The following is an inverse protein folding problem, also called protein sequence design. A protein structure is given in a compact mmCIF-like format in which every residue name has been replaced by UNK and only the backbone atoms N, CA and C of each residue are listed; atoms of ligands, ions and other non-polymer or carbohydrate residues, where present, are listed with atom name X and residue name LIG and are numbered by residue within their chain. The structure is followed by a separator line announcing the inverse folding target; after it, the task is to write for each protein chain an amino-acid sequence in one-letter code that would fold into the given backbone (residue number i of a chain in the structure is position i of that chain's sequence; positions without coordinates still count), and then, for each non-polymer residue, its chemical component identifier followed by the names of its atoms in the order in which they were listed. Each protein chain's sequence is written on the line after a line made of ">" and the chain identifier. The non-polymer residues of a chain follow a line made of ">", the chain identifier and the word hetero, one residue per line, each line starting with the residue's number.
data_IF_732498163545
#
_entry.id   IF_732498163545
#
_cell.length_a   1.000
_cell.length_b   1.000
_cell.length_c   1.000
_cell.angle_alpha   90.00
_cell.angle_beta   90.00
_cell.angle_gamma   90.00
#
_symmetry.space_group_name_H-M   'P 1'
#
loop_
_entity.id
_entity.type
_entity.pdbx_description
1 polymer ?
#
# COMPACT_ATOMS: atom_id res chain seq x y z
N UNK A 1 31.25 4.05 -27.48
CA UNK A 1 32.17 3.44 -27.85
C UNK A 1 33.75 3.92 -27.46
N UNK A 2 34.55 2.92 -27.54
CA UNK A 2 35.00 2.14 -26.10
C UNK A 2 36.48 2.23 -25.91
N UNK A 3 36.53 1.99 -24.67
CA UNK A 3 38.20 1.43 -24.49
C UNK A 3 38.44 -0.30 -23.90
N UNK A 4 38.51 -0.69 -24.64
CA UNK A 4 38.77 -2.38 -24.27
C UNK A 4 39.96 -2.45 -23.34
N UNK A 5 39.85 -3.30 -22.59
CA UNK A 5 40.94 -3.90 -22.30
C UNK A 5 40.56 -5.61 -22.35
N UNK A 6 41.35 -5.97 -23.51
CA UNK A 6 41.92 -7.74 -23.98
C UNK A 6 43.03 -8.20 -22.73
N UNK A 7 42.62 -9.13 -22.69
CA UNK A 7 43.73 -10.33 -22.07
C UNK A 7 43.12 -11.52 -21.76
N UNK A 8 43.16 -13.04 -22.42
CA UNK A 8 44.11 -13.60 -22.69
C UNK A 8 43.87 -14.71 -23.05
N UNK A 9 43.52 -15.48 -24.43
CA UNK A 9 42.95 -16.94 -24.51
C UNK A 9 44.36 -17.78 -24.51
N UNK A 10 44.27 -18.46 -23.78
CA UNK A 10 45.50 -19.95 -23.98
C UNK A 10 44.55 -20.84 -23.46
N UNK A 11 44.64 -21.70 -24.87
CA UNK A 11 44.19 -23.02 -25.31
C UNK A 11 45.64 -24.06 -25.30
N UNK A 12 45.17 -25.00 -23.89
CA UNK A 12 45.99 -26.21 -24.18
C UNK A 12 44.74 -27.45 -24.06
N UNK A 13 45.32 -28.55 -25.05
CA UNK A 13 44.10 -29.76 -24.73
C UNK A 13 44.65 -30.90 -23.83
N UNK A 14 44.07 -31.71 -23.31
CA UNK A 14 44.72 -33.23 -23.10
C UNK A 14 44.54 -33.80 -21.95
N UNK A 15 43.78 -34.51 -21.60
CA UNK A 15 43.71 -35.91 -21.17
C UNK A 15 43.63 -35.94 -19.56
N UNK A 16 42.39 -36.69 -19.62
CA UNK A 16 42.07 -37.20 -17.93
C UNK A 16 42.91 -39.21 -18.65
N UNK A 17 43.24 -39.80 -17.28
CA UNK A 17 42.37 -40.94 -16.58
C UNK A 17 42.79 -40.91 -15.18
N UNK A 18 41.93 -41.46 -14.38
CA UNK A 18 42.31 -42.68 -13.50
C UNK A 18 42.07 -41.95 -11.83
N UNK A 19 41.40 -42.65 -11.43
CA UNK A 19 40.28 -42.26 -9.90
C UNK A 19 41.57 -42.79 -8.39
N UNK A 20 40.63 -42.02 -7.79
CA UNK A 20 41.43 -41.88 -6.47
C UNK A 20 40.48 -41.78 -5.24
N UNK A 21 39.56 -43.00 -4.57
CA UNK A 21 38.60 -42.23 -3.22
C UNK A 21 39.21 -41.10 -2.49
N UNK A 22 38.56 -40.17 -2.03
CA UNK A 22 38.74 -39.22 -0.46
C UNK A 22 37.85 -39.25 -0.23
N UNK A 23 36.96 -39.29 0.66
CA UNK A 23 35.72 -39.31 1.46
C UNK A 23 35.96 -37.69 2.12
N UNK A 24 35.66 -36.77 1.50
CA UNK A 24 34.98 -35.56 2.20
C UNK A 24 34.04 -35.31 3.30
N UNK A 25 33.58 -35.19 4.35
CA UNK A 25 32.70 -35.51 4.94
C UNK A 25 31.97 -34.28 5.14
N UNK A 26 31.33 -33.68 4.24
CA UNK A 26 30.83 -32.72 3.78
C UNK A 26 29.50 -32.51 4.91
N UNK A 27 29.28 -31.57 6.08
CA UNK A 27 28.39 -31.07 6.42
C UNK A 27 27.18 -30.70 5.45
N UNK A 28 25.53 -31.51 5.44
CA UNK A 28 24.53 -31.30 5.01
C UNK A 28 23.96 -30.37 5.06
N UNK A 29 24.19 -29.05 5.10
CA UNK A 29 23.05 -27.77 5.30
C UNK A 29 22.12 -28.18 3.76
N UNK A 30 21.04 -28.67 4.37
CA UNK A 30 20.08 -29.36 3.24
C UNK A 30 19.30 -28.04 3.01
N UNK A 31 19.06 -27.67 2.22
CA UNK A 31 18.35 -26.78 1.52
C UNK A 31 16.47 -27.26 1.49
N UNK A 32 16.45 -27.25 2.76
CA UNK A 32 15.18 -27.44 2.76
C UNK A 32 14.17 -26.74 2.88
N UNK A 33 14.14 -25.73 1.82
CA UNK A 33 12.68 -25.12 1.35
C UNK A 33 11.15 -25.78 1.49
N UNK A 34 10.78 -25.26 1.27
CA UNK A 34 8.63 -25.22 1.66
C UNK A 34 8.95 -25.87 -0.12
N UNK A 35 7.90 -26.99 -0.53
CA UNK A 35 6.95 -27.45 -1.63
C UNK A 35 6.01 -26.42 -2.22
N UNK A 36 6.21 -26.67 -3.63
CA UNK A 36 5.47 -26.00 -4.72
C UNK A 36 4.08 -25.66 -4.39
N UNK A 37 3.80 -27.27 -4.39
CA UNK A 37 2.35 -27.88 -3.71
C UNK A 37 1.99 -28.46 -2.27
N UNK A 38 1.09 -27.91 -1.61
CA UNK A 38 0.69 -28.37 -1.20
C UNK A 38 0.50 -29.84 -0.81
N UNK A 39 0.59 -30.40 0.07
CA UNK A 39 0.33 -31.93 0.47
C UNK A 39 -1.34 -32.66 0.95
N UNK A 40 -1.88 -32.61 -0.17
CA UNK A 40 -2.89 -32.96 -0.23
C UNK A 40 -4.07 -33.95 0.97
N UNK A 41 -3.12 -34.89 1.27
CA UNK A 41 -3.46 -35.60 2.04
C UNK A 41 -3.22 -35.61 3.47
N UNK A 42 -1.95 -34.56 3.72
CA UNK A 42 -1.58 -34.29 4.74
C UNK A 42 -2.40 -33.02 5.30
N UNK A 43 -3.16 -33.65 7.05
CA UNK A 43 -3.75 -32.68 7.72
C UNK A 43 -3.03 -31.87 8.53
N UNK A 44 -2.85 -30.44 8.64
CA UNK A 44 -2.05 -29.56 9.41
C UNK A 44 -2.67 -30.16 10.87
N UNK A 45 -1.78 -29.80 12.10
CA UNK A 45 -1.86 -29.74 13.23
C UNK A 45 -2.43 -28.19 13.67
N UNK A 46 -3.04 -28.42 15.19
CA UNK A 46 -3.71 -27.20 15.73
C UNK A 46 -2.29 -26.44 16.28
N UNK A 47 -2.20 -25.14 16.36
CA UNK A 47 -1.15 -24.17 16.60
C UNK A 47 -1.92 -23.56 17.80
N UNK A 48 -2.74 -23.47 17.99
CA UNK A 48 -4.15 -22.27 19.00
C UNK A 48 -3.24 -22.43 20.16
N UNK A 49 -2.46 -23.12 20.78
CA UNK A 49 -2.26 -23.84 22.15
C UNK A 49 -0.36 -22.97 22.30
N UNK A 50 -0.29 -22.55 21.23
CA UNK A 50 1.25 -22.01 21.62
C UNK A 50 1.42 -20.81 21.78
N UNK A 51 2.31 -19.83 22.85
CA UNK A 51 2.82 -18.52 22.35
C UNK A 51 4.03 -18.31 21.49
N UNK A 52 3.51 -17.93 19.91
CA UNK A 52 4.04 -18.06 18.73
C UNK A 52 4.06 -16.53 18.18
N UNK A 53 5.65 -16.16 17.67
CA UNK A 53 5.44 -14.94 16.94
C UNK A 53 4.95 -14.24 16.16
N UNK A 54 3.88 -15.51 15.26
CA UNK A 54 2.78 -15.29 14.25
C UNK A 54 1.64 -15.45 14.85
N UNK A 55 0.58 -15.65 13.87
CA UNK A 55 -0.60 -16.10 13.88
C UNK A 55 -0.79 -17.59 13.86
N UNK A 56 -1.32 -18.13 14.93
CA UNK A 56 -1.33 -20.00 14.51
C UNK A 56 -1.93 -20.33 13.37
N UNK A 57 -2.78 -19.45 12.73
CA UNK A 57 -2.87 -19.81 11.02
C UNK A 57 -2.37 -20.12 9.92
N UNK A 58 -1.35 -19.29 10.35
CA UNK A 58 -0.19 -19.29 9.02
C UNK A 58 0.70 -20.12 9.56
N UNK A 59 1.15 -21.11 10.68
CA UNK A 59 1.43 -22.20 10.88
C UNK A 59 1.12 -23.45 10.17
N UNK A 60 -0.30 -23.47 10.49
CA UNK A 60 -1.17 -24.63 10.17
C UNK A 60 -1.11 -24.66 8.10
N UNK A 61 -1.44 -23.21 8.07
CA UNK A 61 -1.51 -23.10 6.50
C UNK A 61 -0.11 -23.85 6.15
N UNK A 62 1.25 -23.08 6.64
CA UNK A 62 2.45 -23.20 6.20
C UNK A 62 3.12 -24.95 6.11
N UNK A 63 2.28 -25.21 7.28
CA UNK A 63 2.59 -27.48 7.21
C UNK A 63 2.68 -27.75 6.40
N UNK A 64 1.22 -27.65 5.41
CA UNK A 64 1.05 -28.71 3.95
C UNK A 64 2.24 -28.46 3.32
N UNK A 65 3.12 -27.17 3.40
CA UNK A 65 4.16 -27.29 2.23
C UNK A 65 4.98 -27.38 2.45
N UNK A 66 5.25 -28.21 4.24
CA UNK A 66 6.86 -28.86 4.75
C UNK A 66 6.90 -30.09 3.55
N UNK A 67 8.19 -30.25 3.27
CA UNK A 67 8.80 -31.65 2.68
C UNK A 67 8.50 -32.59 3.51
N UNK A 68 8.61 -34.02 2.70
CA UNK A 68 7.69 -35.23 3.35
C UNK A 68 8.40 -35.66 4.83
N UNK A 69 10.13 -35.19 4.69
CA UNK A 69 10.76 -35.29 5.84
C UNK A 69 10.30 -34.65 7.08
N UNK A 70 10.02 -33.40 7.05
CA UNK A 70 9.11 -32.63 7.95
C UNK A 70 7.88 -32.75 8.12
N UNK A 71 7.22 -33.55 7.51
CA UNK A 71 5.81 -33.66 8.23
C UNK A 71 5.62 -34.76 9.48
N UNK A 72 6.50 -35.85 9.35
CA UNK A 72 6.80 -36.57 9.85
C UNK A 72 7.08 -36.52 11.66
N UNK A 73 8.35 -34.92 11.68
CA UNK A 73 8.59 -34.56 12.74
C UNK A 73 7.86 -34.13 13.87
N UNK A 74 8.02 -34.26 15.24
CA UNK A 74 7.35 -33.15 16.17
C UNK A 74 6.79 -32.02 15.78
N UNK A 75 5.65 -31.80 16.45
CA UNK A 75 5.12 -30.36 16.15
C UNK A 75 6.28 -29.47 16.44
N UNK A 76 6.88 -29.32 17.43
CA UNK A 76 7.89 -28.43 17.77
C UNK A 76 8.66 -28.22 16.81
N UNK A 77 9.68 -29.18 16.46
CA UNK A 77 10.25 -28.85 15.45
C UNK A 77 9.78 -28.63 13.96
N UNK A 78 8.59 -29.08 13.41
CA UNK A 78 7.72 -27.90 12.06
C UNK A 78 7.97 -26.64 12.71
N UNK A 79 7.05 -26.49 13.60
CA UNK A 79 6.89 -24.71 14.29
C UNK A 79 8.72 -24.31 14.32
N UNK A 80 9.53 -24.35 14.69
CA UNK A 80 10.90 -24.27 14.74
C UNK A 80 11.29 -23.91 13.16
N UNK A 81 11.23 -24.88 12.25
CA UNK A 81 11.17 -24.80 10.67
C UNK A 81 10.56 -23.54 10.04
N UNK A 82 9.19 -23.30 10.17
CA UNK A 82 8.10 -22.73 9.56
C UNK A 82 8.71 -21.60 10.68
N UNK A 83 8.81 -21.25 11.82
CA UNK A 83 9.40 -20.11 12.25
C UNK A 83 10.79 -19.48 11.73
N UNK A 84 11.85 -20.56 11.06
CA UNK A 84 13.05 -19.57 10.62
C UNK A 84 12.71 -19.54 9.13
N UNK A 85 11.14 -20.06 8.81
CA UNK A 85 11.43 -19.38 7.14
C UNK A 85 10.43 -18.07 6.87
N UNK A 86 9.74 -18.22 8.52
CA UNK A 86 8.76 -16.85 8.56
C UNK A 86 9.74 -15.74 9.03
N UNK A 87 10.57 -15.23 9.81
CA UNK A 87 11.97 -15.06 10.15
C UNK A 87 12.82 -14.18 9.55
N UNK A 88 12.77 -15.38 8.07
CA UNK A 88 13.44 -14.77 6.76
C UNK A 88 12.93 -13.62 6.40
N UNK A 89 11.10 -13.92 5.98
CA UNK A 89 9.99 -12.93 4.83
C UNK A 89 9.79 -11.73 6.04
N UNK A 90 9.88 -12.44 7.24
CA UNK A 90 8.92 -10.56 8.10
C UNK A 90 10.61 -10.86 9.18
N UNK A 91 11.21 -10.27 9.56
CA UNK A 91 12.75 -9.67 10.22
C UNK A 91 11.83 -8.96 11.64
N UNK A 92 13.15 -9.77 12.55
CA UNK A 92 12.25 -8.98 13.57
C UNK A 92 12.29 -7.38 14.24
N UNK A 93 12.62 -6.76 13.31
CA UNK A 93 12.40 -5.01 12.75
C UNK A 93 11.49 -4.71 12.40
N UNK A 94 10.56 -5.68 11.61
CA UNK A 94 9.22 -5.27 10.72
C UNK A 94 8.64 -5.57 11.93
N UNK A 95 8.48 -6.85 12.23
CA UNK A 95 7.61 -7.57 12.90
C UNK A 95 7.43 -5.72 14.19
N UNK A 96 8.49 -5.62 14.75
CA UNK A 96 8.60 -4.81 16.15
C UNK A 96 7.80 -3.85 15.73
N UNK A 97 7.94 -3.07 13.81
CA UNK A 97 7.25 -2.03 13.56
C UNK A 97 5.59 -1.86 13.18
N UNK A 98 5.70 -3.32 12.92
CA UNK A 98 3.74 -3.23 12.82
C UNK A 98 3.27 -3.55 14.37
N UNK A 99 3.91 -4.17 14.97
CA UNK A 99 3.46 -3.89 16.42
C UNK A 99 3.26 -2.82 16.92
N UNK A 100 4.12 -2.10 17.04
CA UNK A 100 4.29 -0.73 17.64
C UNK A 100 3.52 0.88 16.24
N UNK A 101 3.45 0.20 15.63
CA UNK A 101 1.77 0.47 15.17
C UNK A 101 0.60 0.26 15.00
N UNK A 102 0.71 -0.81 15.62
CA UNK A 102 -0.93 -1.07 16.37
C UNK A 102 -1.15 -0.81 17.65
N UNK A 103 -0.66 -0.97 18.60
CA UNK A 103 0.15 -0.26 19.68
C UNK A 103 -0.60 1.37 20.03
N UNK A 104 0.39 1.97 18.68
CA UNK A 104 0.40 3.18 18.36
C UNK A 104 -0.90 3.21 18.33
N UNK A 105 -1.82 3.22 17.27
CA UNK A 105 -3.24 3.18 16.62
C UNK A 105 -4.08 3.08 17.98
N UNK A 106 -3.88 1.76 18.83
CA UNK A 106 -4.79 1.78 19.54
C UNK A 106 -5.04 2.80 20.76
N UNK A 107 -4.05 3.18 20.92
CA UNK A 107 -3.95 4.47 22.06
C UNK A 107 -4.67 5.15 21.57
N UNK A 108 -4.92 5.37 20.22
CA UNK A 108 -5.18 6.67 19.37
C UNK A 108 -7.06 6.52 19.70
N UNK A 109 -7.37 5.20 19.13
CA UNK A 109 -8.74 4.86 19.03
C UNK A 109 -9.40 4.33 20.55
N UNK A 110 -8.57 4.53 21.80
CA UNK A 110 -8.83 4.40 23.14
C UNK A 110 -8.97 6.34 23.79
N UNK A 111 -8.38 7.16 23.28
CA UNK A 111 -8.45 8.16 23.59
C UNK A 111 -9.01 8.98 23.24
N UNK A 112 -8.95 8.96 21.41
CA UNK A 112 -10.29 10.32 21.02
C UNK A 112 -11.64 9.22 20.87
N UNK A 113 -12.01 11.05 20.62
CA UNK A 113 -13.76 10.61 20.86
C UNK A 113 -14.16 11.15 19.34
N UNK A 114 -14.47 10.30 18.25
CA UNK A 114 -14.92 10.47 16.84
C UNK A 114 -16.33 11.39 17.25
N UNK A 115 -16.13 12.44 15.98
CA UNK A 115 -17.63 13.33 16.31
C UNK A 115 -18.07 13.10 15.34
N UNK A 116 -17.71 12.06 14.24
CA UNK A 116 -18.78 11.87 13.41
C UNK A 116 -18.86 10.23 12.63
N UNK A 117 -19.52 9.65 13.78
CA UNK A 117 -19.50 8.01 13.32
C UNK A 117 -20.44 6.97 12.76
N UNK A 118 -21.07 8.37 11.71
CA UNK A 118 -21.33 8.07 10.59
C UNK A 118 -20.48 7.42 9.46
N UNK A 119 -19.55 8.27 9.33
CA UNK A 119 -18.61 8.47 8.07
C UNK A 119 -17.88 6.90 8.74
N UNK A 120 -17.57 6.51 9.52
CA UNK A 120 -16.69 5.45 9.98
C UNK A 120 -17.80 4.15 9.13
N UNK A 121 -18.91 3.84 9.30
CA UNK A 121 -19.42 3.16 8.93
C UNK A 121 -19.65 3.02 7.28
N UNK A 122 -19.73 3.87 6.27
CA UNK A 122 -19.70 3.95 4.85
C UNK A 122 -20.72 3.54 4.79
N UNK A 123 -21.93 4.59 4.66
CA UNK A 123 -23.44 4.61 3.79
C UNK A 123 -23.24 4.87 2.15
N UNK A 124 -23.06 4.43 1.87
CA UNK A 124 -23.48 4.81 -0.30
C UNK A 124 -23.97 5.77 -0.59
N UNK A 125 -24.93 5.51 -0.29
CA UNK A 125 -25.86 6.35 -0.64
C UNK A 125 -25.76 7.70 0.39
N UNK A 126 -24.87 8.12 1.11
CA UNK A 126 -24.78 9.10 1.82
C UNK A 126 -23.00 9.90 1.29
N UNK A 127 -22.41 8.67 1.36
CA UNK A 127 -20.91 9.24 0.68
C UNK A 127 -20.97 8.98 -0.57
N UNK A 128 -21.68 8.46 -1.65
CA UNK A 128 -20.90 8.87 -3.33
C UNK A 128 -22.51 9.48 -3.73
N UNK A 129 -21.99 10.71 -4.60
CA UNK A 129 -22.68 10.65 -5.82
C UNK A 129 -23.49 9.90 -6.48
N UNK A 130 -25.10 10.18 -7.18
CA UNK A 130 -26.26 9.28 -7.11
C UNK A 130 -25.45 8.68 -8.80
N UNK A 131 -24.52 9.72 -9.47
CA UNK A 131 -23.90 9.27 -11.05
C UNK A 131 -23.13 8.02 -10.67
N UNK A 132 -22.19 8.71 -9.67
CA UNK A 132 -20.92 7.10 -9.38
C UNK A 132 -21.59 5.83 -8.95
N UNK A 133 -22.47 6.08 -8.46
CA UNK A 133 -23.05 4.30 -7.59
C UNK A 133 -23.98 4.09 -8.83
N UNK A 134 -24.52 4.59 -9.27
CA UNK A 134 -24.90 4.09 -10.78
C UNK A 134 -23.81 3.42 -11.62
N UNK A 135 -22.78 4.05 -12.09
CA UNK A 135 -21.67 3.36 -12.62
C UNK A 135 -21.20 2.18 -12.14
N UNK A 136 -21.12 2.40 -11.23
CA UNK A 136 -20.43 1.33 -9.98
C UNK A 136 -21.48 0.36 -10.03
N UNK A 137 -22.53 0.31 -10.08
CA UNK A 137 -23.70 -0.94 -9.84
C UNK A 137 -23.64 -1.47 -11.31
N UNK A 138 -24.00 -0.76 -12.52
CA UNK A 138 -23.57 -0.95 -14.03
C UNK A 138 -22.28 -1.95 -13.98
N UNK A 139 -20.97 -1.07 -13.52
CA UNK A 139 -20.12 -1.91 -13.63
C UNK A 139 -19.62 -2.54 -14.90
N UNK A 140 -19.46 -1.48 -15.92
CA UNK A 140 -18.89 -1.59 -17.00
C UNK A 140 -18.14 -0.63 -17.74
N UNK A 141 -17.13 -0.71 -18.71
CA UNK A 141 -16.51 0.29 -19.03
C UNK A 141 -17.22 1.37 -19.76
N UNK A 142 -17.76 1.31 -20.18
CA UNK A 142 -18.96 2.52 -20.81
C UNK A 142 -19.43 3.23 -19.42
N UNK A 143 -19.85 2.91 -18.76
CA UNK A 143 -20.73 3.34 -17.37
C UNK A 143 -20.02 4.08 -16.61
N UNK A 144 -18.77 3.51 -16.31
CA UNK A 144 -17.44 4.14 -15.95
C UNK A 144 -16.92 5.86 -16.95
N UNK A 145 -17.01 5.65 -17.79
CA UNK A 145 -16.05 6.52 -18.83
C UNK A 145 -17.46 7.40 -19.01
N UNK A 146 -19.05 7.24 -19.11
CA UNK A 146 -19.98 8.09 -18.75
C UNK A 146 -20.02 8.96 -17.88
N UNK A 147 -19.35 8.98 -16.59
CA UNK A 147 -19.09 9.84 -15.50
C UNK A 147 -17.36 10.22 -15.37
N UNK A 148 -17.07 9.94 -16.37
CA UNK A 148 -15.36 10.61 -16.19
C UNK A 148 -14.83 11.41 -17.50
N UNK A 149 -14.03 12.32 -17.42
CA UNK A 149 -13.05 12.86 -18.31
C UNK A 149 -11.79 12.07 -18.05
N UNK A 150 -10.96 12.18 -19.11
CA UNK A 150 -9.68 12.18 -19.11
C UNK A 150 -8.61 13.36 -19.43
N UNK A 151 -8.69 14.23 -18.64
CA UNK A 151 -7.93 14.93 -19.13
C UNK A 151 -6.09 14.87 -19.65
N UNK A 152 -5.78 13.74 -19.52
CA UNK A 152 -4.14 13.18 -19.65
C UNK A 152 -4.33 11.83 -20.01
N UNK A 153 -4.00 10.83 -20.78
CA UNK A 153 -3.75 9.85 -20.27
C UNK A 153 -3.21 8.93 -19.11
N UNK A 154 -3.85 8.17 -18.69
CA UNK A 154 -4.03 7.49 -17.61
C UNK A 154 -4.43 8.43 -16.41
N UNK A 155 -4.91 9.37 -16.81
CA UNK A 155 -5.31 10.58 -15.61
C UNK A 155 -7.05 10.74 -15.52
N UNK A 156 -7.64 10.42 -14.72
CA UNK A 156 -9.12 10.01 -14.78
C UNK A 156 -9.62 11.06 -14.12
N UNK A 157 -10.79 12.11 -14.13
CA UNK A 157 -11.74 13.10 -13.18
C UNK A 157 -12.38 12.93 -12.83
N UNK A 158 -13.38 12.68 -11.74
CA UNK A 158 -15.02 12.77 -11.72
C UNK A 158 -15.25 13.18 -10.55
N UNK A 159 -17.06 13.30 -10.53
CA UNK A 159 -17.46 13.16 -9.13
C UNK A 159 -17.82 12.14 -8.47
N UNK A 160 -17.04 12.06 -6.85
CA UNK A 160 -16.82 11.20 -6.22
C UNK A 160 -18.09 10.86 -5.29
N UNK A 161 -17.66 11.83 -4.25
CA UNK A 161 -18.30 12.21 -2.76
C UNK A 161 -19.33 13.28 -2.68
N UNK A 162 -20.45 13.02 -1.71
CA UNK A 162 -21.35 13.80 -1.58
C UNK A 162 -20.41 15.44 -0.98
N UNK A 163 -20.72 16.41 -1.28
CA UNK A 163 -20.32 17.81 -0.74
C UNK A 163 -20.84 17.70 1.75
N UNK A 164 -21.96 16.89 1.59
CA UNK A 164 -22.01 16.87 2.76
C UNK A 164 -21.45 15.68 3.46
N UNK A 165 -20.77 14.44 2.63
CA UNK A 165 -19.72 13.81 2.90
C UNK A 165 -18.28 14.37 3.28
N UNK A 166 -17.87 15.24 2.70
CA UNK A 166 -16.53 16.07 2.50
C UNK A 166 -16.85 16.85 3.87
N UNK A 167 -18.00 17.65 3.86
CA UNK A 167 -17.80 18.30 5.31
C UNK A 167 -17.84 17.87 6.27
N UNK A 168 -18.57 16.65 6.80
CA UNK A 168 -18.68 15.56 7.83
C UNK A 168 -16.82 15.34 8.06
N UNK A 169 -16.36 14.69 6.65
CA UNK A 169 -15.08 13.92 6.91
C UNK A 169 -13.90 15.14 7.45
N UNK A 170 -14.05 16.42 6.69
CA UNK A 170 -13.08 17.48 7.44
C UNK A 170 -13.40 18.25 8.96
N UNK A 171 -15.00 17.80 9.16
CA UNK A 171 -15.15 18.38 10.50
C UNK A 171 -14.40 17.64 11.80
N UNK A 172 -14.19 16.23 10.92
CA UNK A 172 -14.29 14.84 11.81
C UNK A 172 -11.83 15.13 11.84
N UNK A 173 -11.52 15.63 11.17
CA UNK A 173 -10.46 15.85 10.79
C UNK A 173 -9.89 16.86 11.84
N UNK A 174 -10.39 17.93 11.69
CA UNK A 174 -10.54 19.22 12.78
C UNK A 174 -10.83 18.70 14.00
N UNK A 175 -11.64 18.08 14.32
CA UNK A 175 -11.74 17.48 16.01
C UNK A 175 -10.41 16.89 16.14
N UNK A 176 -10.09 16.03 15.38
CA UNK A 176 -9.06 15.08 15.54
C UNK A 176 -7.42 15.66 15.66
N UNK A 177 -7.18 16.80 14.99
CA UNK A 177 -5.93 17.74 15.08
C UNK A 177 -6.18 18.25 16.39
N UNK A 178 -6.88 19.35 16.50
CA UNK A 178 -7.90 19.69 18.05
C UNK A 178 -7.87 18.95 18.95
N UNK A 179 -8.25 17.85 19.10
CA UNK A 179 -7.66 16.64 20.23
C UNK A 179 -6.40 16.83 20.41
N UNK A 180 -4.99 16.30 18.97
CA UNK A 180 -3.77 16.06 19.15
C UNK A 180 -3.27 17.20 19.86
N UNK A 181 -3.93 18.50 19.58
CA UNK A 181 -3.25 19.83 19.98
C UNK A 181 -3.50 19.51 21.75
N UNK A 182 -4.64 19.60 22.33
CA UNK A 182 -5.46 19.69 23.21
C UNK A 182 -4.39 19.06 24.16
N UNK A 183 -4.39 17.47 24.00
CA UNK A 183 -3.78 16.33 24.93
C UNK A 183 -2.34 16.14 24.50
N UNK A 184 -1.46 16.99 23.35
CA UNK A 184 0.04 16.81 23.49
C UNK A 184 0.41 15.64 22.88
N UNK A 185 -1.03 14.71 22.38
CA UNK A 185 -0.42 13.40 21.76
C UNK A 185 0.22 13.51 20.91
N UNK A 186 1.38 12.93 20.30
CA UNK A 186 2.15 12.77 19.70
C UNK A 186 1.80 11.58 18.24
N UNK A 187 1.21 12.38 17.10
CA UNK A 187 1.04 11.53 16.04
C UNK A 187 1.99 11.06 14.84
N UNK A 188 1.98 10.58 13.83
CA UNK A 188 2.46 10.42 12.62
C UNK A 188 2.05 11.01 11.46
N UNK A 189 2.68 11.61 10.70
CA UNK A 189 2.09 12.99 9.74
C UNK A 189 1.96 11.87 8.64
N UNK A 190 0.72 12.43 7.56
CA UNK A 190 0.80 12.01 6.52
C UNK A 190 1.61 11.46 5.75
N UNK A 191 3.23 12.23 5.30
CA UNK A 191 3.92 11.89 4.19
C UNK A 191 4.89 12.81 5.22
N UNK A 192 6.83 12.46 4.45
CA UNK A 192 8.15 12.96 5.06
C UNK A 192 7.68 14.78 4.61
N UNK A 193 7.19 15.11 3.77
CA UNK A 193 6.78 16.57 3.11
C UNK A 193 5.81 17.34 3.56
N UNK A 194 4.88 16.67 4.37
CA UNK A 194 3.70 17.31 5.28
C UNK A 194 3.63 17.55 6.42
N UNK A 195 3.64 18.49 6.80
CA UNK A 195 4.08 18.83 8.63
C UNK A 195 2.11 19.15 9.16
N UNK A 196 1.33 18.94 8.63
CA UNK A 196 0.30 19.40 8.74
C UNK A 196 -0.84 18.59 7.91
N UNK A 197 -1.79 17.85 8.63
CA UNK A 197 -2.73 16.87 8.18
C UNK A 197 -2.77 15.82 9.13
N UNK A 198 -3.27 14.74 8.88
CA UNK A 198 -4.23 13.27 9.72
C UNK A 198 -4.07 12.05 8.70
N UNK A 199 -3.36 11.10 9.52
CA UNK A 199 -3.61 9.56 8.56
C UNK A 199 -4.64 9.02 9.28
N UNK A 200 -6.04 8.85 8.67
CA UNK A 200 -7.03 8.43 8.48
C UNK A 200 -7.40 7.16 9.87
N UNK A 201 -6.06 6.31 8.93
CA UNK A 201 -6.58 4.67 9.62
C UNK A 201 -6.07 4.47 11.08
N UNK A 202 -5.49 5.77 11.35
CA UNK A 202 -4.57 5.85 13.33
C UNK A 202 -6.12 6.58 13.97
N UNK A 203 -6.95 7.31 13.51
CA UNK A 203 -8.39 7.22 14.43
C UNK A 203 -9.57 6.91 13.81
N UNK A 204 -9.22 5.53 12.66
CA UNK A 204 -10.45 4.69 13.12
C UNK A 204 -11.18 4.44 11.53
N UNK A 205 -10.46 4.83 11.05
CA UNK A 205 -11.05 4.66 9.41
C UNK A 205 -10.68 4.21 8.13
N UNK A 206 -9.83 3.31 8.95
CA UNK A 206 -9.15 1.75 8.17
C UNK A 206 -10.18 0.67 7.69
N UNK A 207 -11.46 0.72 8.43
CA UNK A 207 -12.55 -0.31 7.79
C UNK A 207 -13.20 0.50 6.54
N UNK A 208 -13.36 1.76 6.50
CA UNK A 208 -14.25 2.51 5.83
C UNK A 208 -13.49 2.66 4.51
N UNK A 209 -12.10 2.51 4.40
CA UNK A 209 -11.16 2.59 3.41
C UNK A 209 -10.87 1.70 2.53
N UNK A 210 -10.89 0.43 3.45
CA UNK A 210 -10.88 -1.04 2.96
C UNK A 210 -12.19 -1.13 1.84
N UNK A 211 -13.45 -0.53 2.74
CA UNK A 211 -14.07 -0.97 1.62
C UNK A 211 -14.27 0.21 0.25
N UNK A 212 -13.92 1.19 0.49
CA UNK A 212 -13.64 1.98 -0.38
C UNK A 212 -12.92 1.21 -1.62
N UNK A 213 -11.87 1.24 -1.39
CA UNK A 213 -11.02 0.13 -1.82
C UNK A 213 -11.63 -0.65 -2.97
N UNK A 214 -11.95 -1.68 -2.24
CA UNK A 214 -12.37 -3.20 -2.62
C UNK A 214 -13.95 -2.98 -3.71
N UNK A 215 -14.73 -1.96 -2.69
CA UNK A 215 -15.95 -1.85 -3.39
C UNK A 215 -16.37 -1.27 -4.53
N UNK A 216 -15.48 0.06 -4.64
CA UNK A 216 -15.53 1.34 -5.09
C UNK A 216 -14.44 1.46 -6.15
N UNK A 217 -13.06 1.80 -5.76
CA UNK A 217 -12.24 1.40 -6.44
C UNK A 217 -11.49 0.20 -7.42
N UNK A 218 -11.54 -0.67 -6.62
CA UNK A 218 -10.87 -1.92 -7.07
C UNK A 218 -11.58 -2.39 -8.77
N UNK A 219 -13.02 -2.04 -8.73
CA UNK A 219 -13.77 -1.85 -9.92
C UNK A 219 -13.18 -1.36 -11.29
N UNK A 220 -12.70 0.01 -10.91
CA UNK A 220 -12.44 1.52 -12.03
C UNK A 220 -10.85 0.45 -12.07
N UNK A 221 -10.05 0.80 -10.99
CA UNK A 221 -8.75 0.21 -11.71
C UNK A 221 -8.69 -0.79 -11.88
N UNK A 222 -9.60 -1.99 -12.04
CA UNK A 222 -9.22 -3.26 -12.87
C UNK A 222 -9.72 -3.31 -14.67
N UNK A 223 -10.36 -2.08 -15.18
CA UNK A 223 -10.80 -1.78 -16.02
C UNK A 223 -9.85 -0.50 -16.76
N UNK A 224 -9.46 0.32 -16.10
CA UNK A 224 -8.56 1.58 -16.58
C UNK A 224 -6.73 1.17 -16.46
N UNK A 225 -6.78 0.53 -15.64
CA UNK A 225 -5.16 -0.07 -15.00
C UNK A 225 -4.78 -1.38 -15.18
N UNK A 226 -5.22 -2.24 -16.07
CA UNK A 226 -4.71 -3.74 -16.14
C UNK A 226 -3.62 -3.77 -15.65
N UNK A 227 -2.36 -2.72 -16.49
CA UNK A 227 -0.96 -2.85 -16.81
C UNK A 227 -0.48 -2.83 -15.28
N UNK A 228 -0.72 -2.14 -14.04
CA UNK A 228 -0.31 -2.09 -13.01
C UNK A 228 -1.08 -2.64 -11.54
N UNK A 229 -1.99 -3.83 -12.11
CA UNK A 229 -2.71 -4.73 -11.74
C UNK A 229 -3.70 -4.09 -11.13
N UNK A 230 -4.40 -3.30 -11.33
CA UNK A 230 -5.60 -2.65 -10.97
C UNK A 230 -6.82 -3.35 -10.41
N UNK A 231 -6.85 -4.82 -10.70
CA UNK A 231 -7.61 -5.98 -9.61
C UNK A 231 -7.33 -6.12 -8.78
N UNK A 232 -5.75 -6.50 -8.31
CA UNK A 232 -5.53 -6.87 -7.32
C UNK A 232 -5.31 -6.01 -6.01
N UNK A 233 -5.51 -4.96 -6.22
CA UNK A 233 -5.28 -3.65 -5.24
C UNK A 233 -5.68 -4.27 -3.78
N UNK A 234 -4.81 -4.67 -2.81
CA UNK A 234 -4.70 -4.86 -1.43
C UNK A 234 -4.67 -4.55 -0.28
N UNK A 235 -4.12 -3.17 -0.55
CA UNK A 235 -3.55 -2.18 0.78
C UNK A 235 -4.18 -0.63 0.25
N UNK A 236 -4.10 -0.22 1.33
CA UNK A 236 -4.11 1.18 1.04
C UNK A 236 -3.67 2.44 2.66
N UNK A 237 -3.60 3.69 1.85
CA UNK A 237 -2.95 4.62 2.60
C UNK A 237 -3.44 5.84 2.75
N UNK A 238 -4.59 5.80 2.93
CA UNK A 238 -5.68 7.04 3.50
C UNK A 238 -4.86 8.54 4.48
N UNK A 239 -4.85 9.65 4.04
CA UNK A 239 -4.91 10.67 4.77
C UNK A 239 -5.50 11.58 4.15
N UNK A 240 -5.18 13.07 4.89
CA UNK A 240 -5.57 14.07 4.56
C UNK A 240 -4.40 15.12 4.96
N UNK A 241 -4.42 15.97 4.34
CA UNK A 241 -2.98 17.31 4.13
C UNK A 241 -4.11 18.58 4.30
N UNK A 242 -3.16 19.50 5.07
CA UNK A 242 -3.49 20.85 5.41
C UNK A 242 -2.66 21.79 4.54
N UNK A 243 -3.45 22.81 3.50
CA UNK A 243 -2.68 23.68 2.70
C UNK A 243 -2.85 25.29 3.11
N UNK A 244 -2.11 25.84 2.99
CA UNK A 244 -2.33 27.40 3.94
C UNK A 244 -1.49 28.43 4.25
N UNK A 245 -1.60 29.51 4.14
CA UNK A 245 -0.72 30.30 4.21
C UNK A 245 0.50 30.14 5.50
N UNK A 246 0.00 29.14 6.91
CA UNK A 246 0.45 29.74 7.72
C UNK A 246 1.02 27.74 7.68
N UNK A 247 0.74 27.50 7.12
CA UNK A 247 0.48 25.60 6.63
C UNK A 247 2.07 25.45 5.68
N UNK A 248 1.88 24.20 5.02
CA UNK A 248 2.87 24.17 3.76
C UNK A 248 1.73 24.62 2.52
N UNK A 249 2.86 25.47 1.75
CA UNK A 249 2.15 26.38 0.87
C UNK A 249 2.41 25.24 -0.27
N UNK A 250 3.31 24.39 -1.04
CA UNK A 250 3.75 23.47 -1.84
C UNK A 250 4.06 22.21 -1.69
N UNK A 251 3.88 21.08 -2.17
CA UNK A 251 4.33 20.23 -2.26
C UNK A 251 5.17 19.53 -3.21
N UNK A 252 6.65 19.38 -3.25
CA UNK A 252 7.38 19.15 -5.04
C UNK A 252 7.09 17.73 -5.16
N UNK A 253 8.12 18.15 -6.37
CA UNK A 253 7.45 17.07 -7.18
C UNK A 253 7.78 15.36 -7.03
N UNK A 254 7.37 14.37 -7.23
CA UNK A 254 7.93 13.47 -6.31
C UNK A 254 6.90 12.58 -6.80
N UNK A 255 6.89 11.01 -6.64
CA UNK A 255 6.15 9.88 -7.13
C UNK A 255 5.79 9.09 -5.76
N UNK A 256 4.74 9.15 -5.75
CA UNK A 256 3.41 8.05 -4.38
C UNK A 256 4.14 6.61 -4.97
N UNK A 257 3.93 6.11 -3.72
CA UNK A 257 4.40 4.47 -3.49
C UNK A 257 3.37 4.34 -3.48
N UNK A 258 2.46 4.03 -4.73
CA UNK A 258 1.19 3.44 -4.87
C UNK A 258 1.09 2.83 -6.58
N UNK A 259 0.33 1.89 -6.97
CA UNK A 259 0.05 1.64 -8.05
C UNK A 259 -0.91 2.21 -8.86
N UNK A 260 -1.65 3.01 -7.79
CA UNK A 260 -3.01 3.53 -8.29
C UNK A 260 -3.16 4.59 -6.87
N UNK A 261 -3.33 6.34 -7.27
CA UNK A 261 -3.77 7.15 -5.84
C UNK A 261 -4.93 7.86 -6.33
N UNK A 262 -5.83 7.86 -5.03
CA UNK A 262 -7.35 8.46 -5.40
C UNK A 262 -7.18 9.73 -4.62
N UNK A 263 -6.52 11.10 -5.98
CA UNK A 263 -6.73 12.67 -4.86
C UNK A 263 -8.42 13.29 -4.96
N UNK A 264 -8.43 13.71 -4.07
CA UNK A 264 -10.25 14.13 -3.67
C UNK A 264 -10.09 15.50 -3.28
N UNK A 265 -10.51 16.37 -3.68
CA UNK A 265 -10.77 17.72 -2.99
C UNK A 265 -12.23 17.61 -1.86
N UNK A 266 -11.48 18.24 -0.58
CA UNK A 266 -12.98 18.41 0.15
C UNK A 266 -12.99 19.87 0.27
N UNK A 267 -12.49 21.00 0.23
CA UNK A 267 -12.45 22.03 0.57
C UNK A 267 -13.27 23.00 -0.61
N UNK A 268 -13.92 23.85 -0.26
CA UNK A 268 -15.02 24.70 -1.10
C UNK A 268 -14.33 26.26 -1.48
N UNK A 269 -13.30 26.67 -1.04
CA UNK A 269 -13.38 28.27 -1.54
C UNK A 269 -12.04 27.69 -0.65
N UNK A 270 -11.21 27.95 -1.64
CA UNK A 270 -9.40 28.44 -1.91
C UNK A 270 -9.07 29.13 -3.06
N UNK A 271 -8.12 29.39 -3.22
CA UNK A 271 -7.51 30.10 -4.69
C UNK A 271 -6.02 28.83 -4.72
N UNK A 272 -5.58 28.67 -5.63
CA UNK A 272 -4.35 27.88 -6.17
C UNK A 272 -5.45 26.51 -5.58
N UNK A 273 -3.89 25.34 -5.40
CA UNK A 273 -4.57 23.87 -5.32
C UNK A 273 -4.23 23.48 -6.78
N UNK A 274 -4.10 24.10 -7.77
CA UNK A 274 -3.51 23.35 -8.97
C UNK A 274 -2.47 21.87 -8.75
N UNK A 275 -2.95 20.96 -9.52
CA UNK A 275 -1.90 19.66 -9.40
C UNK A 275 -1.29 19.51 -11.09
N UNK A 276 -0.18 19.48 -10.66
CA UNK A 276 0.79 19.23 -11.78
C UNK A 276 1.30 18.17 -12.19
N UNK A 277 1.23 17.28 -13.18
CA UNK A 277 1.86 16.03 -13.72
C UNK A 277 2.71 16.15 -14.77
N UNK A 278 3.61 15.20 -14.74
CA UNK A 278 5.14 15.44 -15.55
C UNK A 278 5.32 14.44 -16.28
N UNK A 279 4.14 13.61 -16.42
CA UNK A 279 3.90 12.09 -16.95
C UNK A 279 4.44 11.03 -16.01
N UNK A 280 3.98 9.55 -17.01
CA UNK A 280 4.79 8.49 -15.97
C UNK A 280 6.21 8.79 -16.09
N UNK A 281 6.79 7.89 -15.22
CA UNK A 281 7.84 7.60 -15.38
C UNK A 281 8.56 6.13 -15.47
N UNK A 282 9.50 5.64 -15.70
CA UNK A 282 10.07 4.17 -15.91
C UNK A 282 10.83 4.08 -14.98
N UNK A 283 10.82 3.17 -14.61
CA UNK A 283 11.91 2.45 -13.82
C UNK A 283 13.09 3.16 -13.32
N UNK A 284 13.83 2.91 -14.54
CA UNK A 284 15.12 3.69 -14.71
C UNK A 284 15.37 5.06 -14.42
N UNK A 285 14.81 6.06 -14.34
CA UNK A 285 14.15 7.35 -14.50
C UNK A 285 13.42 7.80 -12.99
N UNK A 286 12.69 6.94 -12.47
CA UNK A 286 11.82 7.01 -11.54
C UNK A 286 12.07 8.06 -10.08
N UNK A 287 13.74 7.71 -10.05
CA UNK A 287 14.41 9.22 -9.03
C UNK A 287 15.21 9.66 -9.58
N UNK A 288 15.13 9.95 -10.65
CA UNK A 288 16.18 11.75 -11.29
C UNK A 288 15.01 12.94 -11.73
N UNK A 289 15.95 13.74 -11.95
CA UNK A 289 15.07 15.09 -12.12
C UNK A 289 14.02 14.99 -13.08
N UNK A 290 13.38 15.45 -13.07
CA UNK A 290 12.34 15.71 -14.34
C UNK A 290 12.36 17.04 -15.23
N UNK A 291 12.61 16.47 -16.25
CA UNK A 291 12.82 16.82 -17.44
C UNK A 291 11.52 17.98 -18.18
N UNK A 292 11.55 18.94 -18.44
CA UNK A 292 10.50 20.28 -18.94
C UNK A 292 9.75 19.38 -20.41
N UNK A 293 8.59 18.83 -19.95
CA UNK A 293 7.32 18.69 -20.67
C UNK A 293 5.93 18.65 -20.11
N UNK A 294 5.39 19.45 -20.36
CA UNK A 294 4.14 19.72 -20.62
C UNK A 294 3.36 19.57 -18.72
N UNK A 295 2.78 21.09 -18.69
CA UNK A 295 2.36 21.51 -16.90
C UNK A 295 0.90 21.15 -18.04
N UNK A 296 -0.74 20.47 -17.00
CA UNK A 296 -1.76 20.31 -17.45
C UNK A 296 -2.23 20.51 -15.57
N UNK A 297 -3.32 20.99 -15.40
CA UNK A 297 -3.74 21.24 -14.26
C UNK A 297 -5.54 20.91 -14.10
N UNK A 298 -5.87 19.85 -13.40
CA UNK A 298 -7.09 19.53 -12.85
C UNK A 298 -7.22 19.23 -11.22
N UNK A 299 -8.72 18.98 -10.72
CA UNK A 299 -9.25 18.50 -9.34
C UNK A 299 -10.08 17.02 -9.87
N UNK A 300 -9.91 16.52 -8.39
CA UNK A 300 -10.44 15.36 -8.82
C UNK A 300 -9.69 14.10 -9.50
N UNK A 301 -8.54 13.50 -9.13
CA UNK A 301 -7.37 12.46 -10.45
C UNK A 301 -7.80 11.16 -9.63
N UNK A 302 -7.89 10.23 -10.46
CA UNK A 302 -7.24 8.64 -10.07
C UNK A 302 -5.79 9.09 -10.84
N UNK A 303 -4.59 9.07 -10.38
CA UNK A 303 -3.56 8.92 -10.77
C UNK A 303 -2.98 8.05 -10.63
N UNK A 304 -2.13 7.43 -12.00
CA UNK A 304 -1.31 5.96 -11.95
C UNK A 304 0.10 6.29 -11.44
N UNK A 305 0.75 5.45 -11.13
CA UNK A 305 2.18 5.73 -10.92
C UNK A 305 2.74 4.36 -11.15
N UNK A 306 4.03 4.23 -11.74
CA UNK A 306 4.56 2.81 -11.44
C UNK A 306 6.02 3.21 -10.89
N UNK A 307 6.74 2.73 -9.61
CA UNK A 307 6.94 1.18 -9.80
C UNK A 307 7.21 0.09 -8.66
N UNK A 308 7.59 -0.81 -8.91
CA UNK A 308 7.99 -2.31 -7.92
C UNK A 308 7.26 -2.77 -7.01
N UNK A 309 6.92 -3.98 -6.76
CA UNK A 309 6.00 -4.70 -5.81
C UNK A 309 5.96 -4.91 -4.75
N UNK A 310 5.77 -3.63 -3.54
CA UNK A 310 5.92 -3.80 -2.24
C UNK A 310 4.77 -2.25 -2.34
N UNK A 311 4.09 -2.96 -1.77
CA UNK A 311 2.42 -1.83 -1.12
C UNK A 311 1.77 -1.36 -1.74
N UNK A 312 0.27 -1.87 -2.31
CA UNK A 312 -0.05 -1.05 -3.06
C UNK A 312 -1.25 -0.07 -1.92
N UNK A 313 -0.83 1.49 -2.59
CA UNK A 313 -1.55 2.28 -1.57
C UNK A 313 -3.11 3.52 -2.28
N UNK A 314 -4.00 3.54 -1.97
CA UNK A 314 -4.78 4.69 -2.25
C UNK A 314 -3.98 6.08 -1.37
N UNK A 315 -3.06 6.89 -1.75
CA UNK A 315 -3.34 7.68 -1.41
C UNK A 315 -4.32 8.93 -1.32
N UNK A 316 -5.13 9.05 -0.36
CA UNK A 316 -6.37 9.92 -0.36
C UNK A 316 -5.62 11.40 -0.15
N UNK A 317 -5.47 12.48 -0.94
CA UNK A 317 -4.64 13.77 -0.39
C UNK A 317 -5.69 14.68 -0.57
N UNK A 318 -6.82 15.64 0.92
CA UNK A 318 -7.79 16.10 0.53
C UNK A 318 -7.08 17.99 0.60
N UNK A 319 -7.76 18.84 0.11
CA UNK A 319 -6.67 19.74 0.30
C UNK A 319 -7.98 20.71 0.80
N UNK A 320 -7.43 21.57 2.20
CA UNK A 320 -8.33 22.45 2.61
C UNK A 320 -7.70 23.86 2.59
N UNK A 321 -7.66 25.30 2.62
CA UNK A 321 -7.40 26.36 2.42
C UNK A 321 -7.46 27.37 3.24
N UNK A 322 -7.16 27.75 4.35
CA UNK A 322 -7.67 28.86 5.39
C UNK A 322 -6.94 30.13 5.17
N UNK A 323 -8.56 30.78 4.97
CA UNK A 323 -8.32 32.54 4.50
C UNK A 323 -7.98 33.21 5.49
N UNK A 324 -6.63 34.28 5.44
CA UNK A 324 -6.25 35.43 6.41
C UNK A 324 -7.30 36.50 6.81
N UNK A 325 -8.10 36.73 7.87
CA UNK A 325 -8.38 37.99 7.83
C UNK A 325 -7.45 39.07 7.83
#
# INVERSE_FOLDING_TARGET
>A
MPRRARIGVDRREGHAPGGANGVVSGAASSNQRLRLNPSKEHKPESYEDLQLDFSPSIFSSLERYLPPNLLSVPRDEKVKFMREILLKYLPHGERNRVQKQREYRQKIISNYQPLHRDIYMMHPANTFVPSFLKAISDNSEESFRSIMSEPSPGVFSFELLQPGFCELLLSEVENFEKWVNESKFRIMRPNTMNRYGAVLDDFGLETMLDKLMESFIRPISKVFFPEVGGATLDSHHGFVVEYGKDRDADLGFHVDDSEVTLNVCLGKLFSGGELYFRGTRCDKHVNTGSQSEAELCFIADVIVMEPEPRHQVIELTYFYGVEGT
#
